data_IF_967154395251
#
_entry.id   IF_967154395251
#
_cell.length_a   1.000
_cell.length_b   1.000
_cell.length_c   1.000
_cell.angle_alpha   90.00
_cell.angle_beta   90.00
_cell.angle_gamma   90.00
#
_symmetry.space_group_name_H-M   'P 1'
#
loop_
_entity.id
_entity.type
_entity.pdbx_description
1 polymer ?
#
# COMPACT_ATOMS: atom_id res chain seq x y z
N UNK A 1 5.36 17.46 -18.99
CA UNK A 1 6.15 16.49 -19.33
C UNK A 1 6.14 15.59 -17.97
N UNK A 2 5.88 15.93 -17.11
CA UNK A 2 5.20 15.31 -15.99
C UNK A 2 4.22 14.68 -15.47
N UNK A 3 3.25 15.21 -16.17
CA UNK A 3 1.78 14.24 -16.01
C UNK A 3 1.84 12.85 -16.47
N UNK A 4 2.75 12.96 -18.01
CA UNK A 4 2.67 12.04 -18.67
C UNK A 4 3.43 11.06 -18.06
N UNK A 5 4.61 11.11 -17.24
CA UNK A 5 5.63 10.39 -16.13
C UNK A 5 4.49 9.44 -15.64
N UNK A 6 3.93 10.35 -14.32
CA UNK A 6 2.51 10.03 -13.39
C UNK A 6 1.95 8.82 -14.03
N UNK A 7 1.38 9.35 -15.20
CA UNK A 7 0.00 8.09 -15.93
C UNK A 7 0.74 7.08 -16.50
N UNK A 8 2.04 7.23 -17.34
CA UNK A 8 2.39 5.55 -17.23
C UNK A 8 3.08 5.19 -16.25
N UNK A 9 3.70 5.80 -15.25
CA UNK A 9 3.89 4.84 -13.98
C UNK A 9 2.94 4.08 -13.49
N UNK A 10 1.29 4.96 -13.10
CA UNK A 10 0.51 4.87 -12.49
C UNK A 10 0.06 3.11 -13.45
N UNK A 11 0.27 3.12 -14.59
CA UNK A 11 -0.53 2.24 -15.49
C UNK A 11 0.52 1.21 -15.65
N UNK A 12 1.53 1.08 -15.73
CA UNK A 12 2.75 0.02 -15.73
C UNK A 12 2.37 -0.57 -14.30
N UNK A 13 2.65 0.25 -13.19
CA UNK A 13 2.22 -0.25 -11.74
C UNK A 13 1.20 -0.85 -11.78
N UNK A 14 -0.25 -0.52 -11.87
CA UNK A 14 -1.42 -1.30 -12.02
C UNK A 14 -1.19 -2.88 -12.53
N UNK A 15 -1.02 -2.73 -14.02
CA UNK A 15 -0.96 -3.69 -14.56
C UNK A 15 0.15 -5.11 -13.95
N UNK A 16 1.65 -4.12 -13.51
CA UNK A 16 2.44 -4.91 -12.65
C UNK A 16 1.69 -6.26 -11.57
N UNK A 17 1.21 -4.98 -10.74
CA UNK A 17 0.84 -5.44 -9.40
C UNK A 17 -0.74 -6.10 -9.60
N UNK A 18 -1.63 -6.28 -10.74
CA UNK A 18 -2.34 -6.85 -11.14
C UNK A 18 -2.01 -8.47 -10.79
N UNK A 19 -0.87 -8.71 -11.65
CA UNK A 19 -0.58 -9.73 -11.11
C UNK A 19 0.35 -10.43 -9.94
N UNK A 20 1.26 -9.72 -9.71
CA UNK A 20 1.69 -10.25 -8.40
C UNK A 20 0.98 -9.50 -6.72
N UNK A 21 0.06 -8.81 -7.12
CA UNK A 21 -0.65 -9.01 -5.74
C UNK A 21 -0.35 -7.63 -4.68
N UNK A 22 1.22 -6.96 -4.96
CA UNK A 22 1.87 -6.60 -3.91
C UNK A 22 2.64 -5.28 -4.65
N UNK A 23 3.55 -4.52 -3.51
CA UNK A 23 4.42 -3.88 -4.34
C UNK A 23 4.02 -2.11 -5.47
N UNK A 24 2.80 -2.46 -4.85
CA UNK A 24 1.84 -0.87 -5.69
C UNK A 24 2.61 0.16 -5.04
N UNK A 25 2.38 0.41 -3.92
CA UNK A 25 2.98 1.18 -2.44
C UNK A 25 4.41 1.89 -2.91
N UNK A 26 5.12 0.77 -2.79
CA UNK A 26 6.68 0.33 -3.20
C UNK A 26 7.17 1.37 -4.27
N UNK A 27 6.40 1.04 -5.24
CA UNK A 27 7.07 1.66 -6.75
C UNK A 27 6.30 3.23 -6.82
N UNK A 28 4.98 3.17 -6.86
CA UNK A 28 4.03 4.88 -6.89
C UNK A 28 4.83 5.64 -6.11
N UNK A 29 5.30 5.74 -4.20
CA UNK A 29 5.32 6.12 -3.62
C UNK A 29 6.52 7.18 -4.07
N UNK A 30 8.07 6.34 -4.03
CA UNK A 30 8.98 7.07 -4.36
C UNK A 30 8.72 8.16 -5.76
N UNK A 31 7.91 7.67 -6.85
CA UNK A 31 7.82 8.09 -8.38
C UNK A 31 7.10 9.42 -8.04
N UNK A 32 5.59 9.36 -6.90
CA UNK A 32 4.75 10.64 -7.04
C UNK A 32 5.75 11.63 -5.91
N UNK A 33 6.54 10.86 -4.91
CA UNK A 33 7.42 11.81 -4.09
C UNK A 33 8.50 13.04 -4.80
N UNK A 34 9.22 12.35 -6.51
CA UNK A 34 10.14 13.13 -7.18
C UNK A 34 9.10 13.97 -7.31
N UNK A 35 7.50 14.52 -7.72
CA UNK A 35 7.13 15.33 -7.91
C UNK A 35 5.85 16.43 -7.19
N UNK A 36 5.36 15.52 -6.04
CA UNK A 36 4.65 16.23 -5.01
C UNK A 36 5.34 15.89 -3.89
N UNK A 37 4.92 16.34 -2.71
CA UNK A 37 5.22 16.62 -1.07
C UNK A 37 4.85 15.28 -1.06
N UNK A 38 5.62 14.36 0.06
CA UNK A 38 5.01 13.28 0.80
C UNK A 38 3.80 13.16 1.02
N UNK A 39 3.33 13.94 1.91
CA UNK A 39 1.87 13.49 2.01
C UNK A 39 0.77 13.79 1.20
N UNK A 40 1.16 14.79 -0.16
CA UNK A 40 0.42 14.29 -1.13
C UNK A 40 0.19 12.95 -2.39
N UNK A 41 1.83 12.81 -2.08
CA UNK A 41 2.16 11.18 -2.81
C UNK A 41 1.83 9.88 -2.17
N UNK A 42 1.54 10.19 -1.14
CA UNK A 42 1.04 8.79 0.07
C UNK A 42 -0.46 8.80 -0.54
N UNK A 43 -1.17 9.86 -0.59
CA UNK A 43 -2.48 9.85 -0.74
C UNK A 43 -2.82 9.88 -2.26
N UNK A 44 -2.16 10.23 -3.03
CA UNK A 44 -2.08 9.54 -4.31
C UNK A 44 -2.22 7.98 -4.75
N UNK A 45 -1.21 7.30 -4.14
CA UNK A 45 -0.38 5.95 -3.95
C UNK A 45 -2.07 5.69 -3.30
N UNK A 46 -2.39 6.12 -2.85
CA UNK A 46 -3.70 5.44 -1.61
C UNK A 46 -4.69 5.56 -2.75
N UNK A 47 -5.10 6.32 -3.44
CA UNK A 47 -6.33 6.48 -4.39
C UNK A 47 -5.85 5.80 -5.63
N UNK A 48 -4.85 5.25 -6.25
CA UNK A 48 -4.44 4.53 -6.87
C UNK A 48 -4.10 2.80 -6.74
N UNK A 49 -3.79 3.12 -5.49
CA UNK A 49 -3.52 1.39 -4.71
C UNK A 49 -5.16 1.29 -4.58
N UNK A 50 -6.25 1.83 -4.04
CA UNK A 50 -7.85 1.80 -4.30
C UNK A 50 -8.48 1.21 -5.57
N UNK A 51 -8.13 2.13 -6.37
CA UNK A 51 -8.64 2.05 -7.74
C UNK A 51 -8.04 0.86 -8.30
N UNK A 52 -6.26 0.39 -8.62
CA UNK A 52 -6.64 -0.75 -8.81
C UNK A 52 -7.34 -2.06 -8.64
N UNK A 53 -7.60 -1.82 -7.04
CA UNK A 53 -7.31 -3.35 -6.28
C UNK A 53 -9.51 -2.90 -6.61
N UNK A 54 -10.33 -1.83 -6.75
CA UNK A 54 -11.68 -1.83 -7.05
C UNK A 54 -11.44 -2.92 -8.38
N UNK A 55 -10.67 -2.62 -9.50
CA UNK A 55 -10.59 -3.39 -10.83
C UNK A 55 -10.14 -4.66 -10.88
N UNK A 56 -8.81 -4.89 -9.71
CA UNK A 56 -8.93 -6.62 -9.56
C UNK A 56 -10.37 -7.18 -9.05
N UNK A 57 -10.52 -6.40 -8.00
CA UNK A 57 -11.86 -7.27 -8.05
C UNK A 57 -12.93 -7.81 -8.89
N UNK A 58 -13.37 -6.49 -9.69
CA UNK A 58 -14.47 -6.54 -10.87
C UNK A 58 -13.89 -7.71 -11.46
N UNK A 59 -12.91 -7.51 -12.06
CA UNK A 59 -11.95 -8.67 -12.92
C UNK A 59 -12.06 -10.15 -12.71
N UNK A 60 -11.43 -10.16 -11.65
CA UNK A 60 -10.88 -11.53 -10.86
C UNK A 60 -11.85 -12.10 -9.64
N UNK A 61 -12.43 -10.89 -8.98
CA UNK A 61 -12.88 -11.23 -7.50
C UNK A 61 -14.04 -12.62 -7.91
N UNK A 62 -14.65 -12.74 -9.25
CA UNK A 62 -15.64 -14.19 -9.40
C UNK A 62 -14.74 -15.08 -9.00
N UNK A 63 -13.55 -15.33 -9.04
CA UNK A 63 -12.66 -17.07 -8.84
C UNK A 63 -12.58 -16.67 -7.40
N UNK A 64 -12.45 -15.86 -6.69
CA UNK A 64 -12.25 -15.70 -5.25
C UNK A 64 -12.68 -16.79 -4.34
N UNK A 65 -12.10 -16.99 -3.15
CA UNK A 65 -12.18 -18.41 -2.35
C UNK A 65 -12.97 -17.37 -1.33
N UNK A 66 -14.05 -17.62 -1.21
CA UNK A 66 -15.09 -17.46 -0.42
C UNK A 66 -14.72 -17.33 1.18
N UNK A 67 -14.06 -18.65 1.68
CA UNK A 67 -12.92 -19.60 2.64
C UNK A 67 -12.34 -18.29 3.26
N UNK A 68 -11.63 -17.94 2.38
CA UNK A 68 -10.74 -16.97 2.61
C UNK A 68 -10.73 -15.20 2.56
N UNK A 69 -11.64 -15.07 1.77
CA UNK A 69 -12.61 -13.97 1.41
C UNK A 69 -13.06 -13.30 3.05
N UNK A 70 -13.88 -14.39 4.46
CA UNK A 70 -14.30 -14.42 5.10
C UNK A 70 -13.61 -14.40 6.26
N UNK A 71 -12.40 -15.18 6.41
CA UNK A 71 -11.58 -15.67 7.23
C UNK A 71 -10.84 -14.98 7.57
N UNK A 72 -9.87 -14.43 6.22
CA UNK A 72 -9.05 -13.08 6.16
C UNK A 72 -9.26 -11.71 5.87
N UNK A 73 -10.21 -11.88 4.42
CA UNK A 73 -10.26 -10.76 4.07
C UNK A 73 -11.35 -9.47 4.56
N UNK A 74 -12.40 -10.40 5.46
CA UNK A 74 -13.18 -9.46 5.63
C UNK A 74 -12.55 -8.83 7.49
N UNK A 75 -12.07 -9.42 8.32
CA UNK A 75 -10.80 -9.25 9.17
C UNK A 75 -10.19 -8.45 8.89
N UNK A 76 -9.12 -8.49 7.76
CA UNK A 76 -7.93 -7.32 7.25
C UNK A 76 -9.02 -5.73 6.84
N UNK A 77 -9.73 -6.01 6.40
CA UNK A 77 -10.97 -4.72 5.75
C UNK A 77 -10.83 -3.90 7.31
N UNK A 78 -11.88 -5.01 8.47
CA UNK A 78 -12.15 -4.24 9.67
C UNK A 78 -10.34 -3.81 10.17
N UNK A 79 -10.07 -4.42 10.52
CA UNK A 79 -8.72 -4.22 11.47
C UNK A 79 -7.94 -2.87 10.55
N UNK A 80 -7.89 -3.29 9.05
CA UNK A 80 -7.39 -1.44 7.93
C UNK A 80 -8.08 -0.50 8.37
N UNK A 81 -9.70 -0.54 8.77
CA UNK A 81 -9.94 0.84 9.23
C UNK A 81 -10.13 1.33 10.75
N UNK A 82 -10.28 0.50 11.06
CA UNK A 82 -9.50 0.67 13.19
C UNK A 82 -8.03 1.08 13.18
N UNK A 83 -7.09 0.55 12.25
CA UNK A 83 -5.81 0.91 12.21
C UNK A 83 -5.84 2.32 11.68
N UNK A 84 -6.45 2.80 10.56
CA UNK A 84 -6.75 4.21 10.18
C UNK A 84 -7.02 5.07 11.03
N UNK A 85 -8.24 4.86 12.02
CA UNK A 85 -9.05 5.22 12.82
C UNK A 85 -8.07 6.09 13.80
N UNK A 86 -7.56 4.92 14.75
CA UNK A 86 -6.52 4.97 15.78
C UNK A 86 -5.32 5.80 15.09
N UNK A 87 -4.71 5.99 14.20
CA UNK A 87 -3.68 6.57 13.43
C UNK A 87 -4.07 8.03 13.19
N UNK A 88 -5.89 8.47 12.99
CA UNK A 88 -6.16 9.62 12.79
C UNK A 88 -6.10 10.41 14.34
N UNK A 89 -6.62 9.08 15.60
CA UNK A 89 -6.69 9.92 16.79
C UNK A 89 -5.07 10.67 17.85
N UNK A 90 -4.08 9.80 16.98
CA UNK A 90 -2.79 9.82 17.33
C UNK A 90 -1.69 10.66 16.19
N UNK A 91 -2.43 11.13 15.47
CA UNK A 91 -1.73 12.14 14.23
C UNK A 91 -1.73 13.49 14.86
N UNK A 92 -1.95 13.57 15.73
CA UNK A 92 -1.35 15.16 16.37
C UNK A 92 -0.04 14.79 17.21
N UNK A 93 0.05 13.96 17.55
CA UNK A 93 1.18 13.52 19.08
C UNK A 93 2.34 12.50 18.60
N UNK A 94 2.04 12.14 17.02
CA UNK A 94 3.05 11.17 16.23
C UNK A 94 3.92 12.29 14.93
N UNK A 95 5.25 12.44 15.12
CA UNK A 95 6.17 12.84 14.25
C UNK A 95 6.19 11.95 12.62
N UNK A 96 6.34 12.42 11.93
CA UNK A 96 6.73 12.37 10.78
C UNK A 96 8.04 10.84 10.96
N UNK A 97 8.83 11.61 11.84
CA UNK A 97 10.18 11.09 11.81
C UNK A 97 9.80 9.95 12.71
N UNK A 98 9.47 9.76 14.13
CA UNK A 98 8.92 9.01 14.72
C UNK A 98 8.32 7.63 13.80
N UNK A 99 7.45 7.82 12.56
CA UNK A 99 7.02 7.31 11.83
C UNK A 99 8.09 6.59 10.97
N UNK A 100 9.06 7.33 10.35
CA UNK A 100 10.19 6.64 9.59
C UNK A 100 11.11 6.07 10.44
N UNK A 101 11.15 5.84 11.34
CA UNK A 101 12.37 5.37 12.54
C UNK A 101 11.53 3.74 12.64
N UNK A 102 10.21 3.89 13.12
CA UNK A 102 9.71 2.33 13.40
C UNK A 102 9.38 1.71 12.02
N UNK A 103 8.58 2.46 10.87
CA UNK A 103 8.67 1.94 9.57
C UNK A 103 10.14 1.19 9.43
N UNK A 104 11.19 1.43 9.43
CA UNK A 104 12.69 1.53 8.86
C UNK A 104 13.18 0.35 9.65
N UNK A 105 12.95 0.13 11.43
CA UNK A 105 13.11 -1.24 11.92
C UNK A 105 11.87 -2.09 11.52
N UNK A 106 11.01 -1.91 11.62
CA UNK A 106 10.17 -3.03 11.22
C UNK A 106 10.63 -3.57 10.11
N UNK A 107 11.21 -3.03 8.82
CA UNK A 107 11.62 -3.38 7.61
C UNK A 107 12.76 -3.97 7.83
N UNK A 108 13.50 -3.56 8.27
CA UNK A 108 14.87 -3.89 8.94
C UNK A 108 15.04 -5.68 9.66
N UNK A 109 13.92 -5.30 10.58
CA UNK A 109 13.55 -6.74 11.05
C UNK A 109 13.22 -7.88 9.97
N UNK A 110 11.97 -7.70 8.92
CA UNK A 110 11.65 -8.16 8.27
C UNK A 110 12.80 -8.74 7.13
N UNK A 111 13.69 -7.79 7.21
CA UNK A 111 15.13 -8.37 5.94
C UNK A 111 15.49 -9.48 6.83
N UNK A 112 15.83 -9.14 7.70
CA UNK A 112 16.90 -10.07 8.37
C UNK A 112 16.37 -11.52 8.67
N UNK A 113 14.70 -11.24 9.23
CA UNK A 113 14.15 -12.41 9.01
C UNK A 113 14.22 -13.42 7.81
N UNK A 114 13.78 -12.87 6.52
CA UNK A 114 13.85 -13.59 5.61
C UNK A 114 15.09 -13.77 4.83
N UNK A 115 16.07 -13.15 5.15
CA UNK A 115 17.81 -12.99 5.28
C UNK A 115 17.84 -14.67 5.79
N UNK A 116 17.60 -14.71 7.50
CA UNK A 116 17.82 -15.87 7.99
C UNK A 116 16.92 -17.21 7.64
N UNK A 117 16.02 -16.81 6.82
CA UNK A 117 14.84 -18.06 6.35
C UNK A 117 14.20 -18.44 7.60
N UNK A 118 13.80 -17.68 8.29
CA UNK A 118 12.94 -17.68 9.40
C UNK A 118 11.58 -17.77 9.13
N UNK A 119 11.71 -16.65 8.28
CA UNK A 119 10.21 -16.41 7.64
C UNK A 119 10.05 -16.52 6.19
#
# INVERSE_FOLDING_TARGET
>A
MDIVVIVLASFFTAILTFFSGFGLGTILMPVFAIFFPIEIAIALTGVVHFSNNLFKIMLAGRNANKEVLLRFGIPAIIASFAGAFIGYIFLKKITLRFIQVLVAVMLFVIALGLGAGII
#
